data_IF_012700097335
#
_entry.id   IF_012700097335
#
_cell.length_a   1.000
_cell.length_b   1.000
_cell.length_c   1.000
_cell.angle_alpha   90.00
_cell.angle_beta   90.00
_cell.angle_gamma   90.00
#
_symmetry.space_group_name_H-M   'P 1'
#
loop_
_entity.id
_entity.type
_entity.pdbx_description
1 polymer ?
#
# COMPACT_ATOMS: atom_id res chain seq x y z
N UNK A 1 -23.02 24.36 -44.16
CA UNK A 1 -22.09 23.37 -43.52
C UNK A 1 -22.51 23.18 -42.18
N UNK A 2 -23.49 22.09 -41.93
CA UNK A 2 -24.25 21.81 -40.83
C UNK A 2 -24.19 20.26 -40.75
N UNK A 3 -24.06 19.56 -41.71
CA UNK A 3 -24.57 17.94 -41.67
C UNK A 3 -22.62 17.53 -41.62
N UNK A 4 -21.79 18.55 -41.92
CA UNK A 4 -20.34 17.28 -41.71
C UNK A 4 -19.65 17.25 -40.14
N UNK A 5 -19.80 18.39 -40.09
CA UNK A 5 -19.53 19.06 -38.15
C UNK A 5 -19.99 18.11 -37.07
N UNK A 6 -21.71 17.86 -37.92
CA UNK A 6 -22.68 17.03 -37.09
C UNK A 6 -21.91 15.53 -37.09
N UNK A 7 -21.82 14.81 -38.14
CA UNK A 7 -21.12 13.60 -38.42
C UNK A 7 -19.52 13.68 -37.54
N UNK A 8 -18.91 14.85 -37.84
CA UNK A 8 -17.27 14.07 -37.00
C UNK A 8 -17.56 14.91 -35.49
N UNK A 9 -18.97 15.41 -35.04
CA UNK A 9 -19.08 15.29 -33.58
C UNK A 9 -19.35 13.72 -32.64
N UNK A 10 -20.19 13.27 -34.17
CA UNK A 10 -20.97 11.57 -33.87
C UNK A 10 -19.78 10.99 -33.94
N UNK A 11 -18.48 11.01 -34.56
CA UNK A 11 -17.95 10.01 -34.88
C UNK A 11 -16.79 10.24 -33.85
N UNK A 12 -16.15 11.37 -32.87
CA UNK A 12 -15.75 11.82 -31.62
C UNK A 12 -16.49 11.03 -30.26
N UNK A 13 -18.35 11.48 -30.25
CA UNK A 13 -18.27 10.84 -29.39
C UNK A 13 -18.21 9.14 -29.40
N UNK A 14 -18.91 8.33 -30.33
CA UNK A 14 -18.64 7.17 -30.76
C UNK A 14 -16.37 6.50 -30.27
N UNK A 15 -15.67 6.91 -30.57
CA UNK A 15 -14.70 7.02 -30.34
C UNK A 15 -14.04 7.43 -29.03
N UNK A 16 -15.01 8.23 -27.91
CA UNK A 16 -14.55 8.65 -26.88
C UNK A 16 -15.74 7.42 -26.06
N UNK A 17 -16.39 6.87 -26.09
CA UNK A 17 -17.06 5.63 -25.58
C UNK A 17 -16.50 4.53 -26.26
N UNK A 18 -16.26 4.08 -27.03
CA UNK A 18 -15.04 3.29 -27.23
C UNK A 18 -14.18 3.20 -26.01
N UNK A 19 -12.93 3.99 -26.05
CA UNK A 19 -12.18 4.22 -25.11
C UNK A 19 -12.90 4.43 -23.87
N UNK A 20 -13.22 4.97 -23.10
CA UNK A 20 -13.89 4.74 -21.71
C UNK A 20 -14.25 3.02 -22.19
N UNK A 21 -15.15 2.53 -22.78
CA UNK A 21 -15.15 1.34 -22.68
C UNK A 21 -13.99 0.22 -22.13
N UNK A 22 -12.77 0.77 -23.10
CA UNK A 22 -11.77 -0.01 -23.29
C UNK A 22 -10.61 0.10 -21.52
N UNK A 23 -10.68 1.52 -20.91
CA UNK A 23 -10.48 1.67 -19.66
C UNK A 23 -10.83 0.96 -18.94
N UNK A 24 -12.25 0.89 -18.81
CA UNK A 24 -13.18 0.18 -17.99
C UNK A 24 -12.89 -1.60 -17.69
N UNK A 25 -12.47 -1.77 -19.03
CA UNK A 25 -11.87 -2.94 -19.05
C UNK A 25 -10.58 -3.35 -18.39
N UNK A 26 -9.93 -2.44 -18.58
CA UNK A 26 -8.17 -2.49 -18.26
C UNK A 26 -8.30 -2.55 -17.00
N UNK A 27 -9.21 -1.21 -16.10
CA UNK A 27 -9.47 -0.99 -14.81
C UNK A 27 -9.59 -2.57 -14.16
N UNK A 28 -10.94 -3.16 -14.55
CA UNK A 28 -11.23 -4.28 -14.28
C UNK A 28 -10.50 -5.51 -14.42
N UNK A 29 -9.83 -5.47 -15.05
CA UNK A 29 -8.81 -6.64 -15.34
C UNK A 29 -7.62 -5.90 -13.95
N UNK A 30 -6.82 -4.84 -14.38
CA UNK A 30 -6.04 -4.85 -12.95
C UNK A 30 -6.72 -5.19 -11.80
N UNK A 31 -7.86 -4.69 -11.08
CA UNK A 31 -8.50 -4.78 -9.87
C UNK A 31 -8.53 -6.49 -9.66
N UNK A 32 -8.65 -7.54 -10.81
CA UNK A 32 -8.92 -8.61 -10.62
C UNK A 32 -7.37 -9.04 -10.27
N UNK A 33 -6.37 -8.55 -11.11
CA UNK A 33 -5.27 -9.20 -11.16
C UNK A 33 -4.24 -8.83 -9.51
N UNK A 34 -5.18 -7.50 -8.86
CA UNK A 34 -4.26 -7.02 -7.74
C UNK A 34 -4.96 -7.82 -6.54
N UNK A 35 -6.20 -8.02 -6.71
CA UNK A 35 -7.14 -9.01 -5.75
C UNK A 35 -6.33 -10.47 -5.83
N UNK A 36 -5.59 -10.73 -6.98
CA UNK A 36 -5.09 -12.00 -6.89
C UNK A 36 -3.60 -12.02 -6.11
N UNK A 37 -3.14 -10.70 -6.87
CA UNK A 37 -1.40 -10.30 -6.08
C UNK A 37 -1.64 -10.66 -4.47
N UNK A 38 -2.96 -9.74 -3.68
CA UNK A 38 -2.82 -9.61 -2.20
C UNK A 38 -3.87 -11.32 -1.68
N UNK A 39 -4.16 -11.57 -2.47
CA UNK A 39 -4.37 -13.39 -1.95
C UNK A 39 -3.42 -14.76 -2.33
N UNK A 40 -2.42 -13.43 -3.06
CA UNK A 40 -1.35 -15.25 -2.32
C UNK A 40 -0.06 -13.98 -2.20
N UNK A 41 0.05 -14.84 -0.53
CA UNK A 41 1.09 -14.58 0.05
C UNK A 41 2.02 -15.19 0.19
N UNK A 42 2.15 -16.39 -0.47
CA UNK A 42 3.42 -16.67 -0.87
C UNK A 42 4.68 -15.87 -1.97
N UNK A 43 3.31 -15.66 -3.32
CA UNK A 43 4.20 -14.68 -4.03
C UNK A 43 4.33 -13.28 -3.63
N UNK A 44 3.85 -12.90 -2.69
CA UNK A 44 4.36 -11.51 -2.23
C UNK A 44 5.35 -12.06 -1.21
N UNK A 45 5.36 -12.58 -0.55
CA UNK A 45 6.76 -13.18 0.39
C UNK A 45 7.73 -13.33 -0.40
N UNK A 46 7.65 -14.07 -1.45
CA UNK A 46 9.42 -14.28 -2.41
C UNK A 46 9.21 -12.83 -2.94
N UNK A 47 8.03 -12.24 -3.57
CA UNK A 47 8.85 -10.55 -3.93
C UNK A 47 9.09 -10.03 -2.97
N UNK A 48 8.90 -10.35 -1.53
CA UNK A 48 9.37 -9.26 -0.56
C UNK A 48 11.07 -9.79 -0.29
N UNK A 49 11.27 -11.18 -0.29
CA UNK A 49 12.88 -11.66 -0.22
C UNK A 49 13.69 -11.31 -1.36
N UNK A 50 12.76 -11.06 -2.71
CA UNK A 50 13.78 -10.49 -4.13
C UNK A 50 14.36 -9.15 -3.54
N UNK A 51 13.42 -7.99 -3.08
CA UNK A 51 13.46 -6.55 -2.88
C UNK A 51 14.59 -6.61 -1.60
N UNK A 52 14.23 -7.12 -0.47
CA UNK A 52 15.19 -7.31 0.60
C UNK A 52 16.73 -7.41 0.12
N UNK A 53 16.95 -8.60 -1.15
CA UNK A 53 17.75 -9.31 -1.16
C UNK A 53 18.48 -7.99 -2.24
N UNK A 54 18.01 -7.09 -3.24
CA UNK A 54 18.26 -6.17 -4.18
C UNK A 54 18.70 -5.21 -3.04
N UNK A 55 17.98 -4.72 -1.97
CA UNK A 55 18.49 -3.82 -1.50
C UNK A 55 19.76 -3.64 -0.83
N UNK A 56 20.27 -4.37 -0.50
CA UNK A 56 21.94 -4.66 -0.25
C UNK A 56 21.98 -4.93 1.23
N UNK A 57 22.92 -6.05 1.85
CA UNK A 57 23.86 -6.42 2.54
C UNK A 57 23.82 -5.76 3.69
N UNK A 58 23.08 -5.68 4.59
CA UNK A 58 23.17 -4.75 6.06
C UNK A 58 21.97 -5.52 6.83
N UNK A 59 22.02 -6.45 7.58
CA UNK A 59 23.56 -7.43 8.39
C UNK A 59 23.55 -8.38 9.10
N UNK A 60 23.81 -9.46 8.70
CA UNK A 60 23.63 -10.89 9.79
C UNK A 60 23.79 -10.83 10.52
N UNK A 61 22.45 -11.47 11.64
CA UNK A 61 22.13 -11.50 12.85
C UNK A 61 20.75 -11.63 13.58
N UNK A 62 19.97 -12.93 13.55
CA UNK A 62 18.78 -12.50 14.34
C UNK A 62 18.06 -13.57 13.55
N UNK A 63 18.26 -15.39 14.54
CA UNK A 63 17.11 -15.83 14.07
C UNK A 63 16.48 -16.09 14.65
N UNK A 64 15.54 -15.83 14.22
CA UNK A 64 14.09 -16.79 14.98
C UNK A 64 12.81 -17.19 13.79
N UNK A 65 13.29 -18.74 13.61
CA UNK A 65 12.19 -19.41 13.34
C UNK A 65 10.61 -19.12 13.70
N UNK A 66 9.45 -18.53 13.20
CA UNK A 66 8.27 -18.99 13.82
C UNK A 66 7.29 -18.71 12.13
N UNK A 67 7.30 -20.53 11.47
CA UNK A 67 5.87 -20.52 10.83
C UNK A 67 4.85 -20.48 11.81
N UNK A 68 3.85 -20.08 12.09
CA UNK A 68 2.48 -20.27 12.52
C UNK A 68 1.88 -19.34 10.74
N UNK A 69 1.18 -21.07 10.22
CA UNK A 69 0.16 -21.06 9.80
C UNK A 69 -1.21 -20.95 11.05
N UNK A 70 -2.15 -20.09 10.46
CA UNK A 70 -3.50 -20.77 11.09
C UNK A 70 -4.19 -19.13 9.88
N UNK A 71 -5.12 -20.10 9.71
CA UNK A 71 -6.13 -19.52 8.86
C UNK A 71 -7.46 -18.94 9.97
N UNK A 72 -7.88 -17.64 9.64
CA UNK A 72 -9.32 -17.32 10.00
C UNK A 72 -9.83 -15.46 9.35
N UNK A 73 -10.91 -16.27 8.53
CA UNK A 73 -11.73 -15.21 7.87
C UNK A 73 -11.83 -14.08 8.82
N UNK A 74 -12.18 -12.87 8.37
CA UNK A 74 -13.03 -11.81 8.30
C UNK A 74 -12.41 -11.19 9.60
N UNK A 75 -12.02 -10.23 9.82
CA UNK A 75 -12.18 -9.25 10.28
C UNK A 75 -11.02 -8.11 9.58
N UNK A 76 -11.60 -6.43 9.92
CA UNK A 76 -10.54 -5.57 9.04
C UNK A 76 -10.01 -5.04 10.70
N UNK A 77 -9.27 -5.95 10.75
CA UNK A 77 -8.25 -5.24 12.17
C UNK A 77 -7.22 -4.94 11.53
N UNK A 78 -7.13 -3.86 11.13
CA UNK A 78 -5.17 -3.22 11.22
C UNK A 78 -4.89 -3.71 12.33
N UNK A 79 -3.94 -4.94 12.49
CA UNK A 79 -2.88 -5.44 12.67
C UNK A 79 -1.98 -4.33 13.68
N UNK A 80 -1.75 -3.67 14.87
CA UNK A 80 -0.96 -3.23 15.86
C UNK A 80 -0.04 -2.86 15.01
N UNK A 81 0.08 -1.72 14.49
CA UNK A 81 1.64 -1.10 14.07
C UNK A 81 2.55 -1.26 15.35
N UNK A 82 3.64 -1.69 15.43
CA UNK A 82 4.43 -2.17 16.49
C UNK A 82 5.45 -1.62 16.60
N UNK A 83 4.46 0.16 16.98
CA UNK A 83 5.80 1.27 17.34
C UNK A 83 7.17 1.00 17.54
N UNK A 84 7.14 0.07 18.75
CA UNK A 84 8.32 0.16 19.48
C UNK A 84 9.77 0.21 18.76
N UNK A 85 9.49 -0.67 17.50
CA UNK A 85 10.59 -1.19 16.60
C UNK A 85 11.19 0.21 15.81
N UNK A 86 10.29 1.01 15.83
CA UNK A 86 9.95 2.68 14.75
C UNK A 86 12.15 2.98 15.40
N UNK A 87 12.31 3.65 14.58
CA UNK A 87 13.71 4.41 15.04
C UNK A 87 12.74 5.71 15.49
N UNK A 88 13.39 6.89 15.90
CA UNK A 88 13.34 8.31 16.63
C UNK A 88 12.29 9.17 15.14
N UNK A 89 13.13 9.14 14.56
CA UNK A 89 13.19 9.82 13.24
C UNK A 89 11.57 9.27 12.43
N UNK A 90 11.44 8.42 12.33
CA UNK A 90 10.39 7.36 11.79
C UNK A 90 9.07 7.79 13.01
N UNK A 91 9.10 7.42 14.18
CA UNK A 91 8.45 7.90 15.40
C UNK A 91 7.65 9.20 14.88
N UNK A 92 8.93 10.53 14.66
CA UNK A 92 8.25 11.76 14.61
C UNK A 92 7.58 12.01 13.53
N UNK A 93 8.21 11.45 12.04
CA UNK A 93 6.86 11.05 10.98
C UNK A 93 5.56 10.80 11.09
N UNK A 94 5.69 9.87 11.82
CA UNK A 94 3.84 9.35 12.45
C UNK A 94 3.32 10.25 12.71
N UNK A 95 3.95 10.70 14.27
CA UNK A 95 3.67 11.78 14.77
C UNK A 95 3.25 13.00 13.81
N UNK A 96 3.50 13.72 13.31
CA UNK A 96 3.72 14.45 12.43
C UNK A 96 2.39 14.41 11.39
N UNK A 97 2.33 12.94 10.86
CA UNK A 97 1.49 12.63 10.06
C UNK A 97 0.13 12.61 10.29
N UNK A 98 0.39 12.28 11.90
CA UNK A 98 -0.82 12.23 13.25
C UNK A 98 -1.42 13.61 13.15
N UNK A 99 -1.20 14.68 13.22
CA UNK A 99 -0.73 15.95 14.01
C UNK A 99 -0.35 15.98 14.94
N UNK A 100 0.49 15.12 15.71
CA UNK A 100 0.67 15.40 17.17
C UNK A 100 1.93 16.01 17.10
N UNK A 101 1.58 16.93 18.14
CA UNK A 101 2.70 18.03 18.40
C UNK A 101 3.87 17.36 19.48
N UNK A 102 4.74 17.20 19.42
CA UNK A 102 6.44 16.43 19.70
C UNK A 102 7.32 17.77 20.03
N UNK A 103 8.38 17.71 21.31
CA UNK A 103 8.90 18.36 21.35
C UNK A 103 10.34 18.13 20.37
N UNK A 104 11.04 18.98 19.89
CA UNK A 104 12.60 18.75 19.06
C UNK A 104 13.29 17.87 19.88
N UNK A 105 13.43 18.13 21.21
CA UNK A 105 14.56 16.90 22.14
C UNK A 105 13.12 15.89 22.44
N UNK A 106 12.69 15.38 22.09
CA UNK A 106 12.05 14.12 23.12
C UNK A 106 12.53 12.78 22.61
N UNK A 107 12.95 11.96 23.55
CA UNK A 107 13.40 10.86 23.74
C UNK A 107 12.28 9.70 22.62
N UNK A 108 12.49 8.66 22.15
CA UNK A 108 12.01 7.92 21.42
C UNK A 108 10.62 6.89 22.55
N UNK A 109 10.41 7.30 23.77
CA UNK A 109 9.59 6.43 24.53
C UNK A 109 8.98 7.89 24.67
N UNK A 110 9.00 8.64 24.76
CA UNK A 110 7.89 9.41 24.88
C UNK A 110 7.39 9.64 23.30
N UNK A 111 8.23 9.47 22.48
CA UNK A 111 7.29 9.95 21.16
C UNK A 111 6.15 8.53 21.09
N UNK A 112 6.54 6.83 21.69
CA UNK A 112 6.01 6.21 21.73
C UNK A 112 4.71 6.11 22.07
N UNK A 113 5.02 7.45 24.02
CA UNK A 113 3.76 7.28 24.34
C UNK A 113 2.83 8.23 23.76
N UNK A 114 3.11 9.47 22.93
CA UNK A 114 2.14 9.84 22.03
C UNK A 114 1.58 9.25 21.43
N UNK A 115 1.92 8.34 20.83
CA UNK A 115 1.19 7.38 19.58
C UNK A 115 -0.12 7.02 20.18
N UNK A 116 -1.63 7.04 19.66
CA UNK A 116 -2.66 6.54 20.14
C UNK A 116 -2.40 4.79 20.22
N UNK A 117 -2.92 4.50 21.33
CA UNK A 117 -2.85 3.16 20.99
C UNK A 117 -4.74 2.46 20.40
N UNK A 118 -4.75 2.18 19.78
CA UNK A 118 -6.36 2.08 18.62
C UNK A 118 -6.40 0.33 19.35
#
# INVERSE_FOLDING_TARGET
>A
MGLSSFNRARERQQMTETKIAELEEQLATLKGEFIAFQNDPEAMKARIAELELGAGKQNPEGDNQQAQDNQNAGDDQVQPINYAGLKVDELRAVLTEKGIAFEAGAKKDELLALIPKE
#
